data_IF_492221145021
#
_entry.id   IF_492221145021
#
_cell.length_a   1.000
_cell.length_b   1.000
_cell.length_c   1.000
_cell.angle_alpha   90.00
_cell.angle_beta   90.00
_cell.angle_gamma   90.00
#
_symmetry.space_group_name_H-M   'P 1'
#
loop_
_entity.id
_entity.type
_entity.pdbx_description
1 polymer ?
#
# COMPACT_ATOMS: atom_id res chain seq x y z
N UNK A 1 -1.80 -68.01 6.32
CA UNK A 1 -0.63 -68.31 6.36
C UNK A 1 0.12 -68.14 4.88
N UNK A 2 -0.08 -66.34 4.61
CA UNK A 2 0.15 -65.85 3.21
C UNK A 2 1.21 -64.98 3.31
N UNK A 3 2.55 -65.30 4.00
CA UNK A 3 3.45 -64.12 4.56
C UNK A 3 4.73 -64.47 4.09
N UNK A 4 5.28 -65.46 3.30
CA UNK A 4 6.12 -66.65 2.96
C UNK A 4 7.33 -66.24 2.32
N UNK A 5 6.73 -65.36 1.21
CA UNK A 5 7.89 -65.27 -0.15
C UNK A 5 7.60 -63.79 -0.56
N UNK A 6 7.58 -62.74 0.38
CA UNK A 6 7.99 -61.38 -0.45
C UNK A 6 9.30 -60.92 -0.56
N UNK A 7 10.09 -61.06 -2.08
CA UNK A 7 11.20 -60.84 -2.45
C UNK A 7 11.54 -59.69 -1.77
N UNK A 8 13.33 -59.48 -1.54
CA UNK A 8 13.47 -58.46 -1.09
C UNK A 8 13.89 -57.24 -1.38
N UNK A 9 13.31 -57.26 -2.69
CA UNK A 9 12.47 -55.81 -4.14
C UNK A 9 11.56 -55.66 -3.00
N UNK A 10 10.44 -56.24 -2.78
CA UNK A 10 8.86 -56.16 -3.02
C UNK A 10 8.89 -55.16 -1.37
N UNK A 11 9.68 -55.95 -0.20
CA UNK A 11 9.92 -55.34 1.09
C UNK A 11 10.97 -53.69 0.67
N UNK A 12 11.62 -53.21 0.10
CA UNK A 12 12.49 -52.24 -0.33
C UNK A 12 11.44 -51.15 -0.83
N UNK A 13 10.74 -51.61 -1.81
CA UNK A 13 9.98 -51.15 -2.59
C UNK A 13 8.43 -50.59 -1.70
N UNK A 14 8.03 -51.46 -0.57
CA UNK A 14 7.10 -50.95 0.13
C UNK A 14 7.34 -49.66 1.42
N UNK A 15 8.64 -49.77 1.93
CA UNK A 15 9.01 -49.39 2.81
C UNK A 15 9.59 -47.41 2.10
N UNK A 16 10.02 -47.77 0.91
CA UNK A 16 9.92 -46.65 0.11
C UNK A 16 8.74 -45.95 -0.32
N UNK A 17 7.68 -46.50 -0.27
CA UNK A 17 6.23 -45.85 -0.33
C UNK A 17 5.61 -45.33 0.56
N UNK A 18 5.93 -46.25 1.70
CA UNK A 18 5.69 -45.72 3.10
C UNK A 18 6.07 -44.41 3.07
N UNK A 19 7.93 -44.36 2.79
CA UNK A 19 8.69 -43.29 3.71
C UNK A 19 7.54 -42.04 2.88
N UNK A 20 7.72 -41.74 1.43
CA UNK A 20 7.13 -41.17 0.64
C UNK A 20 5.70 -40.96 0.78
N UNK A 21 4.87 -41.34 1.34
CA UNK A 21 3.43 -41.62 1.86
C UNK A 21 3.41 -40.33 3.56
N UNK A 22 4.34 -40.94 3.90
CA UNK A 22 4.49 -39.62 5.23
C UNK A 22 5.20 -38.78 4.94
N UNK A 23 6.17 -38.54 3.89
CA UNK A 23 6.70 -37.26 3.57
C UNK A 23 5.25 -35.99 2.81
N UNK A 24 4.91 -36.70 2.03
CA UNK A 24 3.41 -35.98 1.38
C UNK A 24 2.50 -35.69 2.30
N UNK A 25 2.35 -36.78 3.40
CA UNK A 25 1.12 -36.39 4.44
C UNK A 25 1.71 -35.01 5.25
N UNK A 26 2.81 -35.05 6.08
CA UNK A 26 3.67 -34.27 6.46
C UNK A 26 3.90 -32.51 5.74
N UNK A 27 4.32 -33.07 4.10
CA UNK A 27 4.33 -31.64 3.34
C UNK A 27 3.14 -30.91 3.55
N UNK A 28 1.71 -32.07 3.12
CA UNK A 28 0.46 -30.96 2.84
C UNK A 28 -0.27 -30.53 4.57
N UNK A 29 0.82 -30.85 5.68
CA UNK A 29 0.12 -30.80 6.66
C UNK A 29 0.76 -29.34 7.17
N UNK A 30 1.96 -29.30 7.24
CA UNK A 30 3.00 -28.23 7.30
C UNK A 30 2.89 -27.02 6.44
N UNK A 31 2.48 -27.31 4.95
CA UNK A 31 2.34 -26.20 4.17
C UNK A 31 0.99 -25.79 4.91
N UNK A 32 0.88 -24.56 4.71
CA UNK A 32 -0.77 -24.10 4.97
C UNK A 32 -1.35 -23.94 3.28
N UNK A 33 -1.91 -23.87 3.22
CA UNK A 33 -3.23 -23.72 1.75
C UNK A 33 -2.27 -22.10 1.80
N UNK A 34 -1.30 -21.91 1.20
CA UNK A 34 -1.33 -20.30 0.79
C UNK A 34 -2.70 -20.12 -0.06
N UNK A 35 -3.46 -19.42 0.60
CA UNK A 35 -4.01 -19.06 -0.23
C UNK A 35 -3.25 -17.79 -0.75
N UNK A 36 -2.73 -17.83 -1.96
CA UNK A 36 -2.59 -16.99 -2.84
C UNK A 36 -3.84 -16.21 -3.18
N UNK A 37 -4.61 -15.67 -2.54
CA UNK A 37 -5.86 -14.59 -2.85
C UNK A 37 -4.90 -13.64 -3.84
N UNK A 38 -4.82 -13.81 -5.01
CA UNK A 38 -4.73 -13.11 -6.04
C UNK A 38 -6.06 -12.17 -6.20
N UNK A 39 -5.61 -11.05 -5.66
CA UNK A 39 -6.77 -10.20 -5.55
C UNK A 39 -7.07 -9.66 -7.09
N UNK A 40 -8.33 -9.97 -7.74
CA UNK A 40 -9.02 -10.05 -9.01
C UNK A 40 -8.34 -8.77 -9.73
N UNK A 41 -8.05 -8.94 -11.20
CA UNK A 41 -7.82 -7.82 -11.99
C UNK A 41 -8.70 -6.56 -11.83
N UNK A 42 -9.82 -6.22 -10.49
CA UNK A 42 -10.31 -5.10 -10.71
C UNK A 42 -9.79 -4.21 -10.13
N UNK A 43 -8.39 -4.40 -9.71
CA UNK A 43 -7.66 -3.66 -8.92
C UNK A 43 -7.19 -2.11 -9.65
N UNK A 44 -8.62 -1.54 -10.58
CA UNK A 44 -8.79 -0.12 -11.23
C UNK A 44 -9.22 0.51 -10.27
N UNK A 45 -9.55 0.10 -8.79
CA UNK A 45 -9.38 1.34 -7.87
C UNK A 45 -8.21 2.40 -7.90
N UNK A 46 -6.92 1.84 -8.66
CA UNK A 46 -6.04 2.09 -9.06
C UNK A 46 -6.82 4.04 -9.94
N UNK A 47 -8.08 4.04 -10.73
CA UNK A 47 -8.11 4.79 -11.80
C UNK A 47 -9.03 5.74 -10.91
N UNK A 48 -10.01 5.18 -9.86
CA UNK A 48 -10.80 6.33 -8.88
C UNK A 48 -10.53 6.75 -8.27
N UNK A 49 -9.46 6.81 -7.69
CA UNK A 49 -8.99 7.32 -6.75
C UNK A 49 -7.36 7.56 -6.98
N UNK A 50 -7.24 9.05 -6.41
CA UNK A 50 -5.52 9.73 -6.63
C UNK A 50 -5.26 9.58 -5.36
N UNK A 51 -3.88 8.90 -5.60
CA UNK A 51 -3.20 8.35 -3.98
C UNK A 51 -1.85 9.28 -3.88
N UNK A 52 -2.10 9.68 -2.65
CA UNK A 52 -1.12 10.55 -2.02
C UNK A 52 -0.24 10.32 -0.91
N UNK A 53 0.90 9.70 -0.86
CA UNK A 53 1.72 9.52 0.39
C UNK A 53 2.58 10.77 1.00
N UNK A 54 2.22 10.58 2.30
CA UNK A 54 2.60 11.60 3.59
C UNK A 54 3.93 11.29 4.16
N UNK A 55 5.49 11.61 3.89
CA UNK A 55 6.38 11.72 4.28
C UNK A 55 6.96 12.17 5.13
N UNK A 56 6.41 11.73 6.28
CA UNK A 56 6.23 12.29 7.67
C UNK A 56 7.20 11.19 8.81
N UNK A 57 8.30 11.79 9.70
CA UNK A 57 9.08 10.45 10.45
C UNK A 57 8.08 10.71 11.87
N UNK A 58 7.62 9.39 12.21
CA UNK A 58 7.25 9.64 13.83
C UNK A 58 5.84 9.79 13.96
N UNK A 59 5.27 9.75 13.18
CA UNK A 59 3.33 10.10 13.18
C UNK A 59 2.71 8.84 13.13
N UNK A 60 1.13 8.97 13.95
CA UNK A 60 0.31 7.96 13.77
C UNK A 60 0.30 7.40 11.81
N UNK A 61 -0.20 6.29 12.18
CA UNK A 61 -1.05 5.66 11.07
C UNK A 61 -2.12 5.81 10.21
N UNK A 62 -1.91 6.84 9.69
CA UNK A 62 -3.19 7.45 8.42
C UNK A 62 -3.76 6.28 8.06
N UNK A 63 -4.67 5.83 7.94
CA UNK A 63 -5.34 4.77 7.49
C UNK A 63 -6.34 5.31 6.28
N UNK A 64 -6.44 4.01 5.25
CA UNK A 64 -7.34 4.60 4.02
C UNK A 64 -8.90 5.17 4.41
N UNK A 65 -9.09 4.09 5.35
CA UNK A 65 -10.75 4.58 5.60
C UNK A 65 -10.91 5.74 6.13
N UNK A 66 -9.98 6.27 7.00
CA UNK A 66 -9.87 7.39 7.89
C UNK A 66 -9.66 8.71 6.86
N UNK A 67 -8.63 8.54 5.58
CA UNK A 67 -8.37 9.34 4.83
C UNK A 67 -9.51 9.77 3.63
N UNK A 68 -9.72 8.46 3.46
CA UNK A 68 -11.40 8.78 2.13
C UNK A 68 -12.08 9.62 3.01
N UNK A 69 -12.47 9.37 4.17
CA UNK A 69 -13.50 9.70 5.13
C UNK A 69 -13.34 11.41 5.20
N UNK A 70 -12.05 12.11 5.45
CA UNK A 70 -11.89 12.99 5.42
C UNK A 70 -12.00 13.49 4.20
N UNK A 71 -11.71 13.52 3.03
CA UNK A 71 -11.98 13.86 1.85
C UNK A 71 -13.52 13.67 1.06
N UNK A 72 -13.86 13.01 1.45
CA UNK A 72 -16.06 12.55 1.58
C UNK A 72 -16.66 13.81 2.67
N UNK A 73 -16.00 13.70 3.84
CA UNK A 73 -16.53 14.71 4.69
C UNK A 73 -16.70 16.36 3.41
N UNK A 74 -15.25 16.79 3.43
CA UNK A 74 -15.00 18.11 2.49
C UNK A 74 -15.29 18.30 1.47
N UNK A 75 -16.16 17.12 0.78
CA UNK A 75 -16.72 16.59 -0.59
C UNK A 75 -15.57 17.07 -1.68
N UNK A 76 -14.12 16.77 -1.70
CA UNK A 76 -12.95 17.25 -2.37
C UNK A 76 -12.92 16.23 -3.23
N UNK A 77 -13.38 15.22 -3.37
CA UNK A 77 -13.55 13.72 -4.39
C UNK A 77 -13.12 12.60 -3.68
N UNK A 78 -12.69 11.95 -4.73
CA UNK A 78 -11.85 10.86 -4.65
C UNK A 78 -10.30 10.28 -4.19
N UNK A 79 -10.36 11.26 -3.09
CA UNK A 79 -8.65 11.21 -2.66
C UNK A 79 -8.38 10.45 -1.57
N UNK A 80 -7.28 9.94 -1.56
CA UNK A 80 -6.64 8.65 -0.53
C UNK A 80 -5.11 9.44 0.28
N UNK A 81 -5.14 9.72 1.44
CA UNK A 81 -3.42 10.18 2.39
C UNK A 81 -3.21 9.32 2.56
N UNK A 82 -1.69 8.50 2.85
CA UNK A 82 -1.25 7.56 3.84
C UNK A 82 0.06 8.12 3.89
N UNK A 83 0.54 7.71 5.47
CA UNK A 83 2.11 7.09 5.36
C UNK A 83 2.18 6.41 5.58
N UNK A 84 1.72 5.11 5.63
CA UNK A 84 1.86 3.59 5.57
C UNK A 84 2.13 2.90 3.91
N UNK A 85 3.33 3.27 3.54
CA UNK A 85 3.80 2.45 1.92
C UNK A 85 3.01 1.20 1.99
N UNK A 86 2.72 0.29 2.52
CA UNK A 86 2.26 -0.96 2.70
C UNK A 86 2.88 -2.16 1.85
N UNK A 87 2.51 -2.53 0.72
CA UNK A 87 3.58 -3.21 0.01
C UNK A 87 3.88 -2.31 -1.56
N UNK A 88 2.90 -0.97 -1.74
CA UNK A 88 2.65 0.03 -2.62
C UNK A 88 4.19 0.55 -3.37
N UNK A 89 4.95 0.37 -4.61
CA UNK A 89 6.43 1.87 -4.60
C UNK A 89 5.63 2.94 -4.75
N UNK A 90 6.74 3.64 -3.81
CA UNK A 90 6.49 4.79 -3.76
C UNK A 90 6.24 5.93 -5.22
N UNK A 91 6.47 5.39 -6.31
CA UNK A 91 6.63 5.64 -7.40
C UNK A 91 5.52 5.46 -8.02
N UNK A 92 4.31 4.34 -7.53
CA UNK A 92 2.78 4.39 -8.09
C UNK A 92 1.83 5.59 -7.24
N UNK A 93 2.48 6.46 -6.41
CA UNK A 93 1.52 7.28 -5.69
C UNK A 93 1.69 8.70 -6.90
N UNK A 94 0.66 9.45 -6.76
CA UNK A 94 0.22 10.68 -7.76
C UNK A 94 0.99 11.59 -7.25
N UNK A 95 1.35 11.77 -5.91
CA UNK A 95 1.70 12.76 -4.97
C UNK A 95 2.68 12.28 -3.80
N UNK A 96 3.64 12.66 -3.56
CA UNK A 96 4.71 12.15 -2.27
C UNK A 96 4.39 13.75 -1.37
N UNK A 97 3.88 14.21 -0.26
CA UNK A 97 3.41 14.91 0.44
C UNK A 97 4.71 14.83 1.47
N UNK A 98 6.04 16.32 1.58
CA UNK A 98 7.12 15.83 2.89
C UNK A 98 6.51 17.08 3.70
N UNK A 99 6.64 17.17 4.96
CA UNK A 99 6.69 18.20 6.04
C UNK A 99 7.86 19.13 5.53
N UNK A 100 7.41 20.16 5.68
CA UNK A 100 8.54 21.33 5.77
C UNK A 100 9.46 21.32 5.99
N UNK A 101 9.16 21.00 7.38
CA UNK A 101 10.83 20.94 8.58
C UNK A 101 10.96 19.02 8.45
N UNK A 102 10.88 17.91 7.12
CA UNK A 102 11.87 16.75 7.38
C UNK A 102 13.01 16.66 6.05
N UNK A 103 13.57 16.07 7.00
CA UNK A 103 14.42 15.65 5.23
C UNK A 103 13.67 15.32 3.66
N UNK A 104 13.79 15.76 2.76
CA UNK A 104 13.66 15.48 1.61
C UNK A 104 14.12 14.06 1.14
N UNK A 105 13.56 13.07 1.97
CA UNK A 105 14.47 11.76 1.49
C UNK A 105 14.43 11.75 -0.36
N UNK A 106 15.64 11.37 -0.64
CA UNK A 106 15.89 11.06 -1.88
C UNK A 106 15.17 9.73 -2.12
N UNK A 107 14.51 9.87 -1.99
CA UNK A 107 13.75 8.90 -3.05
C UNK A 107 13.02 8.80 -4.38
N UNK A 108 13.61 7.67 -5.05
CA UNK A 108 13.61 7.75 -6.66
C UNK A 108 12.15 8.39 -7.18
N UNK A 109 11.83 9.14 -6.90
CA UNK A 109 10.56 9.62 -7.36
C UNK A 109 10.43 10.93 -8.17
N UNK A 110 9.83 10.78 -9.20
CA UNK A 110 9.79 12.06 -10.25
C UNK A 110 9.61 13.63 -9.47
N UNK A 111 10.39 14.67 -9.96
CA UNK A 111 10.44 15.89 -9.36
C UNK A 111 8.77 16.34 -9.06
N UNK A 112 8.39 16.13 -10.10
CA UNK A 112 6.85 16.92 -10.30
C UNK A 112 5.88 15.90 -9.51
N UNK A 113 5.99 15.18 -9.08
CA UNK A 113 5.13 14.11 -7.56
C UNK A 113 5.34 14.76 -6.52
N UNK A 114 6.32 15.67 -6.45
CA UNK A 114 7.49 16.16 -4.83
C UNK A 114 6.01 17.16 -4.57
N UNK A 115 5.44 17.22 -3.39
CA UNK A 115 4.87 18.36 -2.58
C UNK A 115 5.81 18.36 -1.27
N UNK A 116 5.43 19.95 -0.73
CA UNK A 116 5.30 20.60 0.88
C UNK A 116 4.66 20.42 1.46
N UNK A 117 4.13 19.70 2.25
CA UNK A 117 3.07 20.00 3.02
C UNK A 117 3.66 20.93 4.59
N UNK A 118 2.54 21.99 4.49
CA UNK A 118 2.98 22.86 5.76
C UNK A 118 1.47 22.81 6.64
N UNK A 119 1.81 21.91 7.95
CA UNK A 119 0.81 21.70 8.57
C UNK A 119 1.39 21.68 10.05
N UNK A 120 0.56 21.50 11.42
CA UNK A 120 0.82 21.42 12.28
C UNK A 120 1.14 19.57 12.75
N UNK A 121 2.15 19.27 13.51
CA UNK A 121 2.21 18.11 14.31
C UNK A 121 1.07 17.34 14.83
N UNK A 122 0.07 18.54 15.48
CA UNK A 122 -1.20 18.05 16.24
C UNK A 122 -2.21 17.68 15.15
N UNK A 123 -2.28 18.71 13.75
CA UNK A 123 -3.11 18.38 12.69
C UNK A 123 -2.72 17.09 12.47
N UNK A 124 -1.59 16.25 12.07
CA UNK A 124 -0.89 15.24 11.39
C UNK A 124 -1.52 13.75 12.57
N UNK A 125 -1.04 14.12 13.68
CA UNK A 125 -1.92 13.52 14.69
C UNK A 125 -3.59 13.13 14.68
N UNK A 126 -3.93 14.13 14.45
CA UNK A 126 -5.43 14.23 14.33
C UNK A 126 -6.24 13.95 13.24
N UNK A 127 -5.00 13.13 12.09
CA UNK A 127 -5.79 12.48 10.63
C UNK A 127 -6.06 14.19 9.87
N UNK A 128 -5.94 15.08 10.00
CA UNK A 128 -6.03 16.18 9.75
C UNK A 128 -7.46 16.81 9.97
N UNK A 129 -7.91 15.70 10.86
CA UNK A 129 -9.19 16.08 11.65
C UNK A 129 -9.24 17.82 12.51
N UNK A 130 -10.21 18.90 12.52
CA UNK A 130 -10.12 19.72 13.55
C UNK A 130 -8.94 20.14 13.54
N UNK A 131 -7.85 20.63 12.82
CA UNK A 131 -6.88 21.80 12.68
C UNK A 131 -6.96 22.82 12.86
N UNK A 132 -6.40 23.71 13.22
CA UNK A 132 -6.70 25.23 13.88
C UNK A 132 -6.28 26.18 12.57
N UNK A 133 -5.31 25.19 11.76
CA UNK A 133 -5.13 26.23 10.27
C UNK A 133 -4.95 25.26 9.26
N UNK A 134 -5.86 25.33 8.17
CA UNK A 134 -5.53 24.23 6.64
C UNK A 134 -4.29 24.18 6.45
N UNK A 135 -3.76 22.52 6.43
CA UNK A 135 -2.76 22.28 5.85
C UNK A 135 -2.69 23.09 4.49
N UNK A 136 -1.62 23.82 4.09
CA UNK A 136 -1.28 24.10 3.01
C UNK A 136 -0.16 23.12 1.91
N UNK A 137 -0.30 22.84 0.96
CA UNK A 137 0.70 21.89 -0.24
C UNK A 137 1.43 22.63 -1.29
N UNK A 138 2.52 22.76 -0.75
CA UNK A 138 3.34 23.37 -2.50
C UNK A 138 3.99 22.45 -3.00
N UNK A 139 3.99 22.41 -4.23
CA UNK A 139 4.70 22.20 -5.56
C UNK A 139 5.57 22.00 -5.09
N UNK A 140 6.98 21.58 -5.90
CA UNK A 140 7.77 21.49 -5.78
C UNK A 140 8.76 22.05 -6.98
N UNK A 141 7.58 21.81 -8.13
CA UNK A 141 8.25 22.14 -9.55
C UNK A 141 7.62 23.83 -9.78
N UNK A 142 6.23 23.32 -9.79
CA UNK A 142 4.95 24.60 -9.78
C UNK A 142 5.00 25.94 -9.12
N UNK A 143 5.77 25.61 -7.96
CA UNK A 143 5.55 26.74 -6.68
C UNK A 143 4.38 26.92 -6.25
N UNK A 144 3.15 26.53 -7.29
CA UNK A 144 1.37 26.63 -6.82
C UNK A 144 1.36 26.14 -5.32
N UNK A 145 0.79 26.82 -4.58
CA UNK A 145 -0.15 26.83 -3.55
C UNK A 145 -1.67 25.84 -3.40
N UNK A 146 -1.76 24.74 -2.90
CA UNK A 146 -2.82 23.89 -3.20
C UNK A 146 -3.13 23.65 -1.82
N UNK A 147 -4.85 24.06 -1.31
CA UNK A 147 -5.11 23.11 0.00
C UNK A 147 -5.25 21.24 -0.37
N UNK A 148 -5.57 20.48 0.56
CA UNK A 148 -5.87 19.27 0.30
C UNK A 148 -6.76 18.95 -0.89
N UNK A 149 -7.89 19.40 -0.94
CA UNK A 149 -8.76 19.19 -1.74
C UNK A 149 -8.31 19.84 -3.15
N UNK A 150 -7.97 20.98 -3.29
CA UNK A 150 -7.10 21.35 -4.72
C UNK A 150 -6.21 20.99 -5.17
N UNK A 151 -5.42 20.58 -4.41
CA UNK A 151 -4.30 19.72 -4.77
C UNK A 151 -5.16 18.11 -5.42
N UNK A 152 -5.94 17.49 -4.59
CA UNK A 152 -7.01 16.15 -5.30
C UNK A 152 -7.20 16.50 -6.25
N UNK A 153 -8.48 17.92 -6.67
CA UNK A 153 -8.79 18.19 -7.64
C UNK A 153 -7.46 18.28 -8.99
N UNK A 154 -6.42 18.77 -8.72
CA UNK A 154 -5.69 18.85 -9.57
C UNK A 154 -4.98 17.66 -9.95
N UNK A 155 -4.49 16.98 -8.97
CA UNK A 155 -4.27 15.28 -9.80
C UNK A 155 -5.32 14.77 -10.30
N UNK A 156 -6.71 14.61 -10.28
CA UNK A 156 -7.70 14.27 -10.84
C UNK A 156 -7.72 14.46 -12.55
N UNK A 157 -7.48 15.94 -12.29
CA UNK A 157 -7.56 16.34 -13.62
C UNK A 157 -6.44 16.34 -14.75
N UNK A 158 -4.85 16.06 -13.86
CA UNK A 158 -3.83 15.71 -14.57
C UNK A 158 -3.66 14.41 -15.23
N UNK A 159 -4.41 13.22 -14.43
CA UNK A 159 -4.22 11.96 -14.66
C UNK A 159 -5.39 11.96 -15.93
N UNK A 160 -6.47 12.46 -15.55
CA UNK A 160 -7.19 12.31 -17.03
C UNK A 160 -7.21 12.89 -18.83
N UNK A 161 -6.23 14.15 -18.21
CA UNK A 161 -5.34 14.45 -19.22
C UNK A 161 -4.28 13.51 -19.96
N UNK A 162 -3.34 12.98 -19.08
CA UNK A 162 -2.42 11.87 -19.55
C UNK A 162 -3.08 10.09 -20.08
N UNK A 163 -4.21 10.12 -20.10
CA UNK A 163 -4.83 8.62 -20.59
C UNK A 163 -5.67 9.53 -22.18
#
# INVERSE_FOLDING_TARGET
MFWRRVSKLQRTVLVVFCYLFVYLLIFYSIIPDAAITFVDEDFSVGDKYVFMFLSVPETRILKESDSVALFERRKCGKCFITNNRGFMPIREYDAVLHLVNASVDEHPVGQEKKYVIQTSKKCINNKFRNCVTEPVVLSFISKQYHDLCSLCRYLHLKRNSSV
#
